data_IF_428898618784
#
_entry.id   IF_428898618784
#
_cell.length_a   1.000
_cell.length_b   1.000
_cell.length_c   1.000
_cell.angle_alpha   90.00
_cell.angle_beta   90.00
_cell.angle_gamma   90.00
#
_symmetry.space_group_name_H-M   'P 1'
#
loop_
_entity.id
_entity.type
_entity.pdbx_description
1 polymer ?
#
# COMPACT_ATOMS: atom_id res chain seq x y z
N UNK A 1 14.71 12.26 7.34
CA UNK A 1 15.41 11.54 6.09
C UNK A 1 14.01 11.60 4.82
N UNK A 2 14.40 11.22 4.06
CA UNK A 2 13.20 11.13 2.86
C UNK A 2 12.06 10.22 3.15
N UNK A 3 10.58 10.41 2.61
CA UNK A 3 9.84 9.63 3.16
C UNK A 3 9.23 8.90 2.21
N UNK A 4 9.05 7.76 2.04
CA UNK A 4 8.17 7.03 1.14
C UNK A 4 6.79 6.29 1.26
N UNK A 5 6.15 6.49 0.07
CA UNK A 5 4.87 5.66 0.45
C UNK A 5 4.98 4.46 -0.80
N UNK A 6 4.69 3.23 0.10
CA UNK A 6 4.82 1.59 -0.24
C UNK A 6 3.22 1.49 -0.72
N UNK A 7 2.76 1.83 -2.03
CA UNK A 7 1.78 0.86 -1.88
C UNK A 7 1.04 -0.28 -2.77
N UNK A 8 0.07 -0.67 -2.11
CA UNK A 8 -0.16 -2.79 -2.78
C UNK A 8 -1.76 -2.34 -2.82
N UNK A 9 -1.91 -2.76 -4.50
CA UNK A 9 -2.57 -2.84 -5.26
C UNK A 9 -3.80 -3.89 -5.42
N UNK A 10 -5.08 -4.03 -6.10
CA UNK A 10 -5.33 -5.26 -6.06
C UNK A 10 -4.82 -5.98 -7.76
N UNK A 11 -3.78 -5.46 -7.99
CA UNK A 11 -2.99 -6.19 -9.19
C UNK A 11 -2.41 -7.59 -8.16
N UNK A 12 -3.15 -8.99 -9.17
CA UNK A 12 -1.93 -10.02 -9.21
C UNK A 12 -0.85 -10.04 -8.95
N UNK A 13 0.11 -10.64 -8.13
CA UNK A 13 1.38 -11.21 -7.90
C UNK A 13 0.99 -12.91 -9.15
N UNK A 14 2.01 -13.53 -9.12
CA UNK A 14 2.47 -14.55 -9.46
C UNK A 14 0.74 -15.94 -9.53
N UNK A 15 0.02 -15.09 -8.13
CA UNK A 15 -1.15 -15.72 -7.91
C UNK A 15 -2.46 -15.49 -7.83
N UNK A 16 -3.26 -14.84 -8.84
CA UNK A 16 -4.40 -14.26 -8.89
C UNK A 16 -5.62 -14.44 -8.26
N UNK A 17 -5.59 -15.54 -7.43
CA UNK A 17 -6.85 -16.36 -6.24
C UNK A 17 -6.94 -14.78 -5.38
N UNK A 18 -8.05 -14.62 -5.07
CA UNK A 18 -8.42 -13.65 -4.45
C UNK A 18 -9.10 -15.08 -2.96
N UNK A 19 -8.51 -13.83 -2.20
CA UNK A 19 -7.58 -14.04 -0.62
C UNK A 19 -9.09 -14.91 0.00
N UNK A 20 -10.15 -14.53 -0.40
CA UNK A 20 -11.10 -15.08 0.23
C UNK A 20 -11.16 -16.36 0.15
N UNK A 21 -10.83 -16.94 -1.06
CA UNK A 21 -10.35 -18.69 -1.43
C UNK A 21 -9.19 -19.33 -1.00
N UNK A 22 -8.60 -18.32 -0.13
CA UNK A 22 -7.38 -19.14 0.07
C UNK A 22 -7.84 -19.85 1.40
N UNK A 23 -6.90 -20.45 1.78
CA UNK A 23 -6.74 -21.40 3.28
C UNK A 23 -6.78 -20.50 4.21
N UNK A 24 -7.46 -20.65 5.39
CA UNK A 24 -7.28 -19.95 6.66
C UNK A 24 -5.85 -19.84 7.28
N UNK A 25 -4.91 -20.61 6.99
CA UNK A 25 -4.08 -20.73 7.43
C UNK A 25 -2.71 -19.80 6.33
N UNK A 26 -3.41 -19.35 5.26
CA UNK A 26 -2.31 -18.79 4.45
C UNK A 26 -2.69 -17.69 4.50
N UNK A 27 -4.08 -17.29 4.88
CA UNK A 27 -4.55 -15.87 5.29
C UNK A 27 -3.70 -15.56 6.71
N UNK A 28 -3.57 -16.63 7.44
CA UNK A 28 -2.77 -16.11 8.79
C UNK A 28 -1.22 -16.45 8.51
N UNK A 29 -0.62 -16.23 7.62
CA UNK A 29 0.84 -16.56 7.21
C UNK A 29 0.67 -15.48 6.79
N UNK A 30 0.06 -14.99 5.88
CA UNK A 30 0.32 -14.05 5.10
C UNK A 30 0.25 -12.03 6.11
N UNK A 31 -1.13 -12.67 6.68
CA UNK A 31 -1.35 -11.51 7.85
C UNK A 31 -0.40 -11.26 9.15
N UNK A 32 0.48 -12.66 9.11
CA UNK A 32 1.56 -12.95 10.33
C UNK A 32 2.61 -12.13 9.58
N UNK A 33 2.75 -12.35 8.50
CA UNK A 33 4.46 -11.67 8.06
C UNK A 33 4.15 -10.23 7.81
N UNK A 34 3.29 -9.56 7.56
CA UNK A 34 2.99 -7.99 7.88
C UNK A 34 3.47 -7.39 9.33
N UNK A 35 2.46 -8.50 10.14
CA UNK A 35 3.01 -8.10 11.75
C UNK A 35 4.47 -7.90 11.91
N UNK A 36 4.73 -9.42 11.81
CA UNK A 36 6.61 -8.75 12.03
C UNK A 36 7.15 -8.42 10.73
N UNK A 37 7.00 -7.86 10.17
CA UNK A 37 8.17 -6.92 9.32
C UNK A 37 7.92 -5.37 9.53
N UNK A 38 6.27 -4.99 9.99
CA UNK A 38 6.26 -3.91 10.44
C UNK A 38 6.54 -3.83 11.88
N UNK A 39 6.14 -5.01 12.94
CA UNK A 39 7.17 -4.50 13.97
C UNK A 39 8.63 -4.40 14.18
N UNK A 40 9.11 -5.28 13.06
CA UNK A 40 10.95 -4.97 12.87
C UNK A 40 10.73 -3.13 11.90
N UNK A 41 9.99 -2.77 11.52
CA UNK A 41 10.52 -1.25 11.33
C UNK A 41 10.03 -0.61 11.98
N UNK A 42 9.44 -0.95 13.04
CA UNK A 42 8.80 -0.10 13.98
C UNK A 42 9.78 0.17 15.08
N UNK A 43 10.69 -1.13 15.58
CA UNK A 43 11.75 -1.00 16.04
C UNK A 43 12.60 -0.15 15.45
N UNK A 44 13.30 0.04 14.41
CA UNK A 44 14.03 0.51 13.85
C UNK A 44 14.11 1.95 13.93
N UNK A 45 12.50 2.22 14.06
CA UNK A 45 11.58 3.55 13.33
C UNK A 45 11.97 3.89 12.32
N UNK A 46 11.93 3.09 11.45
CA UNK A 46 11.78 3.17 9.65
C UNK A 46 10.54 3.57 9.38
N UNK A 47 9.68 2.64 10.06
CA UNK A 47 7.82 2.86 9.98
C UNK A 47 7.02 4.67 10.49
N UNK A 48 6.99 4.86 9.55
CA UNK A 48 6.16 6.21 9.91
C UNK A 48 4.58 5.64 10.31
N UNK A 49 4.20 4.62 9.48
CA UNK A 49 2.43 3.85 9.72
C UNK A 49 2.58 3.29 8.20
N UNK A 50 1.03 2.56 8.72
CA UNK A 50 0.59 2.17 7.40
C UNK A 50 -0.98 1.43 7.92
N UNK A 51 -2.08 0.94 6.81
CA UNK A 51 -2.91 0.64 6.91
C UNK A 51 -3.41 -0.80 5.61
N UNK A 52 -3.95 -1.85 6.12
CA UNK A 52 -4.50 -2.65 5.27
C UNK A 52 -5.97 -1.87 4.98
N UNK A 53 -6.40 -2.17 3.92
CA UNK A 53 -7.78 -1.57 3.42
C UNK A 53 -9.12 -2.62 2.66
N UNK A 54 -10.37 -1.81 3.21
CA UNK A 54 -11.47 -2.93 2.71
C UNK A 54 -11.44 -3.20 0.87
N UNK A 55 -11.92 -3.92 0.86
CA UNK A 55 -12.52 -4.32 -0.39
C UNK A 55 -12.88 -2.90 -1.44
N UNK A 56 -12.67 -2.80 -2.35
CA UNK A 56 -13.07 -1.61 -3.58
C UNK A 56 -14.27 -1.22 -3.67
N UNK A 57 -15.40 -2.47 -3.13
CA UNK A 57 -16.94 -2.02 -3.11
C UNK A 57 -17.22 -1.61 -2.00
N UNK A 58 -16.61 -1.11 -1.29
CA UNK A 58 -17.30 -0.03 -0.12
C UNK A 58 -16.25 0.86 0.03
N UNK A 59 -15.60 1.41 -1.55
CA UNK A 59 -15.13 2.56 -1.43
C UNK A 59 -16.27 3.57 -2.07
N UNK A 60 -16.12 4.94 -2.19
CA UNK A 60 -16.95 6.00 -2.35
C UNK A 60 -15.93 6.86 -3.11
N UNK A 61 -16.25 7.55 -4.42
CA UNK A 61 -15.66 8.18 -5.17
C UNK A 61 -16.68 9.53 -4.50
N UNK A 62 -15.73 10.95 -4.26
CA UNK A 62 -16.69 12.14 -3.88
C UNK A 62 -15.59 13.07 -4.43
N UNK A 63 -16.68 13.71 -5.51
CA UNK A 63 -16.87 15.03 -5.84
C UNK A 63 -17.54 15.97 -5.39
N UNK A 64 -16.59 17.34 -5.20
CA UNK A 64 -17.03 18.64 -4.78
C UNK A 64 -16.56 20.33 -5.19
N UNK A 65 -17.13 20.88 -5.73
CA UNK A 65 -17.50 22.22 -6.27
C UNK A 65 -17.34 23.19 -4.74
N UNK A 66 -17.24 22.56 -3.36
CA UNK A 66 -17.31 23.65 -2.09
C UNK A 66 -18.10 24.55 -2.06
N UNK A 67 -19.47 24.55 -3.08
CA UNK A 67 -20.90 25.09 -3.32
C UNK A 67 -22.11 24.32 -3.04
N UNK A 68 -22.28 23.59 -3.90
CA UNK A 68 -23.11 22.79 -3.65
C UNK A 68 -23.00 21.01 -2.85
N UNK A 69 -23.68 20.52 -2.61
CA UNK A 69 -23.87 19.34 -2.24
C UNK A 69 -23.16 18.47 -3.07
N UNK A 70 -21.88 17.07 -2.28
CA UNK A 70 -20.89 16.44 -3.33
C UNK A 70 -21.91 15.69 -4.30
N UNK A 71 -21.48 15.16 -5.03
CA UNK A 71 -21.94 14.17 -5.94
C UNK A 71 -20.55 13.14 -5.39
N UNK A 72 -21.74 11.91 -4.88
CA UNK A 72 -20.67 10.42 -4.67
C UNK A 72 -21.72 9.46 -5.23
N UNK A 73 -20.31 8.48 -5.67
CA UNK A 73 -20.22 7.78 -6.67
C UNK A 73 -19.93 6.10 -5.50
N UNK A 74 -20.76 5.38 -5.78
CA UNK A 74 -20.51 3.96 -5.21
C UNK A 74 -19.47 2.77 -6.21
N UNK A 75 -18.86 2.51 -5.39
CA UNK A 75 -17.67 1.36 -5.96
C UNK A 75 -18.68 0.00 -6.50
N UNK A 76 -18.20 -1.04 -7.43
CA UNK A 76 -16.76 -0.81 -7.59
C UNK A 76 -16.49 -0.05 -8.97
N UNK A 77 -15.17 0.66 -8.87
CA UNK A 77 -14.87 1.73 -9.77
C UNK A 77 -14.07 1.00 -10.47
N UNK A 78 -14.36 1.24 -12.18
CA UNK A 78 -13.69 1.00 -13.34
C UNK A 78 -12.45 0.21 -13.45
N UNK A 79 -11.46 0.53 -12.96
CA UNK A 79 -10.12 0.11 -12.59
C UNK A 79 -9.83 0.27 -11.59
N UNK A 80 -10.82 -1.41 -10.96
CA UNK A 80 -10.65 -1.57 -9.70
C UNK A 80 -9.35 -2.58 -8.93
N UNK A 81 -8.61 -2.82 -9.79
CA UNK A 81 -6.86 -3.78 -9.80
C UNK A 81 -6.24 -2.91 -9.51
N UNK A 82 -6.32 -1.65 -9.71
CA UNK A 82 -4.98 -0.09 -9.44
C UNK A 82 -5.56 0.63 -8.27
N UNK A 83 -6.74 -0.05 -7.69
CA UNK A 83 -7.42 0.45 -6.06
C UNK A 83 -6.13 -0.10 -5.04
N UNK A 84 -5.72 0.64 -4.26
CA UNK A 84 -4.95 0.36 -3.02
C UNK A 84 -5.97 -0.52 -2.01
N UNK A 85 -5.09 -1.62 -2.14
CA UNK A 85 -5.57 -2.59 -1.12
C UNK A 85 -4.83 -2.47 0.11
N UNK A 86 -3.40 -1.60 0.55
CA UNK A 86 -2.97 -0.91 1.53
C UNK A 86 -1.71 -0.58 1.66
N UNK A 87 -0.98 -0.08 2.37
CA UNK A 87 -0.21 0.97 1.93
C UNK A 87 0.65 1.09 4.02
N UNK A 88 1.72 1.48 3.26
CA UNK A 88 2.83 1.78 4.47
C UNK A 88 4.02 3.33 3.82
N UNK A 89 3.93 4.15 4.82
CA UNK A 89 4.74 4.89 4.80
C UNK A 89 5.95 4.96 5.67
N UNK A 90 7.08 4.85 5.24
CA UNK A 90 8.06 4.28 5.70
C UNK A 90 9.19 6.05 5.53
N UNK A 91 10.24 6.19 6.63
CA UNK A 91 11.16 7.23 6.63
C UNK A 91 12.20 6.37 6.85
N UNK A 92 13.75 6.77 5.73
CA UNK A 92 14.31 6.11 5.74
C UNK A 92 15.58 6.81 4.80
N UNK A 93 17.11 6.52 4.94
CA UNK A 93 18.09 6.82 4.94
C UNK A 93 18.61 7.31 3.49
N UNK A 94 17.69 6.50 2.21
CA UNK A 94 17.67 6.23 0.96
C UNK A 94 16.66 5.77 0.01
N UNK A 95 16.64 6.10 -1.32
CA UNK A 95 15.63 5.53 -2.44
C UNK A 95 16.00 4.01 -2.10
N UNK A 96 17.45 3.52 -1.79
CA UNK A 96 17.51 1.94 -1.93
C UNK A 96 16.77 1.03 -0.53
N UNK A 97 16.87 1.92 0.65
CA UNK A 97 16.26 1.36 1.56
C UNK A 97 15.06 1.15 1.43
N UNK A 98 14.08 2.12 0.80
CA UNK A 98 12.79 1.81 0.60
C UNK A 98 12.47 0.78 -0.37
N UNK A 99 13.43 0.85 -1.75
CA UNK A 99 12.99 -0.61 -2.38
C UNK A 99 13.65 -1.62 -1.72
N UNK A 100 14.45 -1.69 -0.61
CA UNK A 100 14.68 -3.26 0.07
C UNK A 100 12.85 -3.32 0.69
N UNK A 101 12.45 -2.46 1.44
CA UNK A 101 11.45 -2.48 2.31
C UNK A 101 10.39 -3.18 1.07
N UNK A 102 9.83 -2.38 0.40
CA UNK A 102 9.48 -2.83 -0.48
C UNK A 102 9.09 -4.18 -1.13
N UNK A 103 10.49 -4.68 -1.30
CA UNK A 103 10.90 -5.96 -1.89
C UNK A 103 10.41 -7.06 -0.55
N UNK A 104 10.42 -7.14 0.22
CA UNK A 104 10.12 -7.82 1.24
C UNK A 104 8.17 -7.65 1.32
N UNK A 105 7.53 -6.88 1.29
CA UNK A 105 6.59 -6.59 1.06
C UNK A 105 5.89 -7.15 -0.07
N UNK A 106 6.67 -6.99 -1.07
CA UNK A 106 6.33 -7.38 -2.97
C UNK A 106 6.47 -9.48 -2.18
N UNK A 107 7.43 -9.64 -1.26
CA UNK A 107 7.11 -10.99 -1.16
C UNK A 107 6.91 -12.11 -0.07
N UNK A 108 5.39 -11.24 0.25
CA UNK A 108 4.96 -11.43 1.65
C UNK A 108 3.96 -13.07 1.22
N UNK A 109 4.23 -13.87 1.87
CA UNK A 109 3.68 -15.17 1.15
C UNK A 109 2.24 -15.12 1.04
N UNK A 110 1.49 -16.11 -0.55
CA UNK A 110 0.35 -16.32 -1.15
C UNK A 110 0.30 -17.89 -0.59
N UNK A 111 -0.87 -18.25 -1.57
CA UNK A 111 -1.49 -19.56 -1.52
C UNK A 111 0.31 -20.85 -1.45
N UNK A 112 0.25 -21.97 -0.61
CA UNK A 112 0.96 -22.58 -0.28
C UNK A 112 2.64 -22.25 0.09
N UNK A 113 2.14 -21.00 0.99
CA UNK A 113 3.66 -20.38 1.40
C UNK A 113 4.81 -19.74 0.39
N UNK A 114 4.28 -19.64 -0.94
CA UNK A 114 4.99 -18.85 -1.78
C UNK A 114 5.53 -17.73 -1.56
N UNK A 115 5.90 -16.72 -2.29
CA UNK A 115 6.03 -15.35 -2.33
C UNK A 115 5.32 -15.40 -3.45
N UNK A 116 4.39 -13.74 -3.53
CA UNK A 116 3.16 -13.94 -4.22
C UNK A 116 4.21 -12.83 -5.24
N UNK A 117 5.17 -12.78 -4.92
CA UNK A 117 5.96 -11.01 -5.74
C UNK A 117 4.78 -10.34 -6.55
N UNK A 118 3.80 -9.84 -5.12
CA UNK A 118 3.10 -8.73 -5.29
C UNK A 118 3.80 -7.67 -5.98
N UNK A 119 3.12 -7.15 -6.80
CA UNK A 119 3.59 -5.73 -7.34
C UNK A 119 3.71 -4.14 -6.27
N UNK A 120 4.35 -4.24 -5.86
CA UNK A 120 4.72 -2.80 -4.76
C UNK A 120 4.97 -1.56 -5.61
N UNK A 121 4.56 -0.36 -5.41
CA UNK A 121 4.88 0.94 -6.26
C UNK A 121 5.61 1.74 -5.49
N UNK A 122 6.17 2.32 -5.44
CA UNK A 122 7.06 3.12 -4.37
C UNK A 122 7.00 4.67 -4.57
N UNK A 123 6.81 5.73 -3.85
CA UNK A 123 6.43 7.03 -4.20
C UNK A 123 7.32 8.08 -2.97
N UNK A 124 8.33 8.78 -3.68
CA UNK A 124 8.68 9.84 -2.59
C UNK A 124 7.32 10.65 -1.81
N UNK A 125 7.39 10.58 -0.64
CA UNK A 125 6.46 11.58 -0.01
C UNK A 125 6.94 13.25 -0.49
N UNK A 126 6.04 14.08 -0.72
CA UNK A 126 7.15 15.57 -1.31
C UNK A 126 6.94 16.06 0.57
N UNK A 127 8.03 16.86 0.19
CA UNK A 127 8.47 17.61 1.47
C UNK A 127 8.42 19.03 0.92
N UNK A 128 9.19 19.81 2.12
CA UNK A 128 8.74 21.12 2.24
C UNK A 128 9.82 21.91 0.60
N UNK A 129 11.20 21.24 0.53
CA UNK A 129 11.98 21.72 -0.61
C UNK A 129 11.22 21.14 -1.75
N UNK A 130 10.84 19.84 -2.05
CA UNK A 130 10.16 19.82 -3.25
C UNK A 130 9.04 20.93 -3.41
N UNK A 131 8.08 21.32 -2.29
CA UNK A 131 6.77 22.32 -2.34
C UNK A 131 7.64 23.60 -2.93
N UNK A 132 8.38 23.64 -2.49
CA UNK A 132 9.53 25.34 -2.74
C UNK A 132 9.85 25.06 -4.32
N UNK A 133 10.18 24.00 -4.82
CA UNK A 133 10.67 23.70 -6.02
C UNK A 133 9.71 23.88 -7.29
N UNK A 134 8.82 23.38 -6.96
CA UNK A 134 7.55 23.31 -7.53
C UNK A 134 6.83 24.54 -7.15
N UNK A 135 6.65 25.68 -6.66
CA UNK A 135 5.83 26.58 -6.79
C UNK A 135 6.34 27.93 -7.00
N UNK A 136 8.08 27.68 -6.43
CA UNK A 136 8.88 28.87 -6.41
C UNK A 136 8.59 29.73 -5.54
N UNK A 137 7.42 29.02 -4.50
CA UNK A 137 7.66 30.62 -3.11
C UNK A 137 8.59 29.82 -1.76
#
# INVERSE_FOLDING_TARGET
>A
MPRYLLIVDYRPGDDDTPMDRWRPEEIKAHMNYYDVLNAALRDSGELVGGEALTEPRFGREVISDGRTAPVVTDGPFAESKEILAGYQIVEVESEDRAIEIAALVSAVPGPGGVPLRQPVTIRRVMDGADFEAMTGL
#
